data_IF_632043661692
#
_entry.id   IF_632043661692
#
_cell.length_a   1.000
_cell.length_b   1.000
_cell.length_c   1.000
_cell.angle_alpha   90.00
_cell.angle_beta   90.00
_cell.angle_gamma   90.00
#
_symmetry.space_group_name_H-M   'P 1'
#
loop_
_entity.id
_entity.type
_entity.pdbx_description
1 polymer ?
#
# COMPACT_ATOMS: atom_id res chain seq x y z
N UNK A 1 -5.18 17.46 -5.92
CA UNK A 1 -4.01 16.69 -6.00
C UNK A 1 -3.19 15.52 -5.00
N UNK A 2 -3.79 16.02 -3.78
CA UNK A 2 -3.55 14.58 -2.98
C UNK A 2 -4.43 13.14 -3.22
N UNK A 3 -5.41 13.36 -3.66
CA UNK A 3 -5.95 11.88 -4.45
C UNK A 3 -4.94 11.16 -5.51
N UNK A 4 -4.10 12.21 -6.67
CA UNK A 4 -4.05 11.64 -7.59
C UNK A 4 -2.89 10.85 -7.21
N UNK A 5 -2.00 11.15 -5.98
CA UNK A 5 -0.68 10.59 -5.87
C UNK A 5 -1.10 9.08 -5.19
N UNK A 6 -2.18 9.01 -4.00
CA UNK A 6 -2.40 7.98 -3.84
C UNK A 6 -2.96 7.14 -4.76
N UNK A 7 -3.55 7.66 -5.92
CA UNK A 7 -4.19 7.04 -6.66
C UNK A 7 -2.77 5.83 -7.11
N UNK A 8 -1.78 7.19 -7.59
CA UNK A 8 -0.38 5.98 -8.60
C UNK A 8 0.27 5.48 -7.72
N UNK A 9 0.32 5.47 -5.98
CA UNK A 9 0.65 4.33 -5.21
C UNK A 9 -0.15 3.18 -4.93
N UNK A 10 -1.77 3.10 -5.26
CA UNK A 10 -2.75 2.13 -5.32
C UNK A 10 -2.61 1.49 -6.34
N UNK A 11 -2.50 2.25 -8.00
CA UNK A 11 -2.10 1.61 -8.91
C UNK A 11 -0.82 0.52 -8.72
N UNK A 12 0.56 1.12 -8.30
CA UNK A 12 1.71 1.12 -8.94
C UNK A 12 2.02 -0.30 -7.79
N UNK A 13 1.38 -0.52 -6.14
CA UNK A 13 1.49 -1.67 -5.29
C UNK A 13 0.27 -2.16 -5.74
N UNK A 14 -0.63 -2.10 -6.29
CA UNK A 14 -1.78 -3.11 -6.92
C UNK A 14 -1.02 -4.14 -7.66
N UNK A 15 -0.36 -3.34 -8.89
CA UNK A 15 0.10 -3.93 -10.12
C UNK A 15 1.14 -4.76 -9.29
N UNK A 16 2.15 -4.31 -8.82
CA UNK A 16 3.74 -5.20 -8.20
C UNK A 16 2.66 -6.49 -7.28
N UNK A 17 1.81 -6.27 -6.70
CA UNK A 17 0.94 -7.29 -5.86
C UNK A 17 0.43 -8.00 -7.00
N UNK A 18 0.02 -7.81 -7.95
CA UNK A 18 -0.87 -8.79 -8.93
C UNK A 18 0.39 -9.59 -9.76
N UNK A 19 1.47 -9.51 -9.85
CA UNK A 19 2.35 -9.64 -10.32
C UNK A 19 3.20 -10.90 -9.64
N UNK A 20 3.33 -10.37 -8.46
CA UNK A 20 4.01 -11.15 -6.86
C UNK A 20 2.33 -12.23 -7.26
N UNK A 21 1.42 -12.38 -6.94
CA UNK A 21 0.59 -12.99 -6.33
C UNK A 21 0.27 -14.21 -8.13
N UNK A 22 0.67 -13.66 -9.02
CA UNK A 22 0.72 -14.49 -10.59
C UNK A 22 1.63 -15.18 -10.76
N UNK A 23 3.11 -14.54 -9.81
CA UNK A 23 3.97 -15.59 -9.58
C UNK A 23 4.21 -16.77 -8.52
N UNK A 24 3.52 -16.34 -7.50
CA UNK A 24 3.30 -17.45 -6.40
C UNK A 24 2.08 -18.63 -6.76
N UNK A 25 0.90 -18.06 -7.15
CA UNK A 25 0.21 -19.68 -7.53
C UNK A 25 0.12 -19.60 -8.72
N UNK A 26 0.61 -19.07 -10.05
CA UNK A 26 0.79 -20.11 -11.37
C UNK A 26 2.29 -20.01 -11.76
N UNK A 27 3.13 -19.56 -11.12
CA UNK A 27 4.75 -19.66 -11.37
C UNK A 27 4.99 -18.91 -12.52
N UNK A 28 4.55 -18.25 -12.73
CA UNK A 28 4.59 -17.21 -14.12
C UNK A 28 6.03 -16.42 -13.39
N UNK A 29 6.95 -15.72 -14.46
CA UNK A 29 7.91 -15.30 -14.11
C UNK A 29 7.95 -13.87 -13.85
N UNK A 30 8.34 -12.91 -13.72
CA UNK A 30 8.70 -11.27 -13.45
C UNK A 30 8.92 -10.88 -14.99
N UNK A 31 8.12 -9.69 -15.30
CA UNK A 31 8.86 -9.43 -16.50
C UNK A 31 10.06 -8.97 -16.32
N UNK A 32 11.03 -8.94 -17.81
CA UNK A 32 12.62 -8.57 -17.33
C UNK A 32 13.01 -7.43 -17.29
N UNK A 33 11.95 -6.14 -17.27
CA UNK A 33 12.85 -4.89 -16.64
C UNK A 33 12.54 -4.80 -15.97
N UNK A 34 11.45 -5.55 -14.90
CA UNK A 34 10.93 -5.62 -13.14
C UNK A 34 12.61 -6.71 -12.85
N UNK A 35 12.66 -7.84 -13.21
CA UNK A 35 13.68 -8.81 -13.10
C UNK A 35 15.16 -7.62 -12.79
N UNK A 36 15.64 -7.11 -13.58
CA UNK A 36 16.49 -5.97 -14.04
C UNK A 36 16.40 -5.24 -12.93
N UNK A 37 15.48 -4.50 -12.30
CA UNK A 37 15.19 -3.71 -11.09
C UNK A 37 15.38 -4.55 -9.94
N UNK A 38 14.48 -5.36 -9.86
CA UNK A 38 14.87 -6.01 -8.25
C UNK A 38 16.44 -6.75 -8.10
N UNK A 39 16.82 -7.32 -9.71
CA UNK A 39 18.67 -7.59 -9.37
C UNK A 39 19.33 -6.76 -8.80
N UNK A 40 19.08 -5.63 -9.40
CA UNK A 40 19.53 -4.03 -8.57
C UNK A 40 19.53 -3.46 -7.48
N UNK A 41 18.22 -4.10 -6.85
CA UNK A 41 17.93 -3.98 -5.76
C UNK A 41 18.07 -4.98 -4.79
N UNK A 42 17.90 -5.88 -4.82
CA UNK A 42 18.01 -7.26 -4.22
C UNK A 42 19.30 -7.62 -4.49
N UNK A 43 20.51 -7.51 -5.09
CA UNK A 43 21.89 -7.85 -4.83
C UNK A 43 22.61 -7.43 -3.69
N UNK A 44 21.76 -7.07 -2.59
CA UNK A 44 21.98 -6.95 -1.09
C UNK A 44 21.36 -7.80 -0.50
N UNK A 45 20.15 -8.69 -0.36
CA UNK A 45 19.38 -9.23 0.49
C UNK A 45 19.48 -10.53 0.53
N UNK A 46 19.28 -11.09 1.24
CA UNK A 46 19.39 -12.44 2.04
C UNK A 46 18.43 -13.23 1.61
N UNK A 47 19.07 -14.88 0.88
CA UNK A 47 17.95 -15.58 0.34
C UNK A 47 17.36 -16.72 1.38
N UNK A 48 16.22 -16.03 1.75
CA UNK A 48 15.22 -16.85 3.05
C UNK A 48 14.07 -17.26 2.26
N UNK A 49 13.72 -18.01 2.51
CA UNK A 49 12.39 -18.92 2.00
C UNK A 49 11.66 -18.38 2.65
N UNK A 50 11.55 -18.36 4.15
CA UNK A 50 10.27 -17.61 4.99
C UNK A 50 10.46 -16.33 4.54
N UNK A 51 10.70 -15.27 3.78
CA UNK A 51 10.64 -14.20 3.62
C UNK A 51 9.25 -13.65 2.61
N UNK A 52 9.09 -14.90 2.17
CA UNK A 52 7.85 -14.14 0.71
C UNK A 52 6.42 -14.25 1.81
N UNK A 53 6.27 -14.98 2.46
CA UNK A 53 4.99 -15.00 3.38
C UNK A 53 4.77 -13.42 3.80
N UNK A 54 6.49 -13.06 4.47
CA UNK A 54 6.16 -11.63 5.25
C UNK A 54 6.01 -10.69 4.26
N UNK A 55 6.90 -10.67 3.28
CA UNK A 55 6.71 -9.57 2.02
C UNK A 55 5.68 -9.44 1.57
N UNK A 56 4.65 -10.46 1.23
CA UNK A 56 3.53 -10.27 1.00
C UNK A 56 2.84 -9.58 1.77
N UNK A 57 2.18 -10.54 2.92
CA UNK A 57 1.71 -9.57 3.59
C UNK A 57 1.53 -7.97 4.11
N UNK A 58 3.15 -7.59 3.90
CA UNK A 58 3.85 -5.98 3.93
C UNK A 58 3.30 -5.30 2.65
N UNK A 59 3.04 -5.93 1.67
CA UNK A 59 2.77 -5.72 0.38
C UNK A 59 0.98 -5.63 0.09
N UNK A 60 0.66 -6.15 0.82
CA UNK A 60 -1.05 -6.20 0.69
C UNK A 60 -1.20 -5.04 1.82
N UNK A 61 -0.72 -4.82 3.50
CA UNK A 61 -1.43 -4.39 3.55
C UNK A 61 -0.50 -2.22 3.43
N UNK A 62 0.49 -2.69 2.82
CA UNK A 62 0.80 -1.10 2.41
C UNK A 62 -0.59 -0.46 1.34
N UNK A 63 -0.90 -1.70 0.24
CA UNK A 63 -1.77 -1.69 -0.64
C UNK A 63 -2.94 -1.08 0.32
N UNK A 64 -3.45 -1.72 1.24
CA UNK A 64 -4.89 -1.47 2.00
C UNK A 64 -4.50 -0.18 3.15
N UNK A 65 -3.36 0.01 3.01
CA UNK A 65 -2.96 1.26 3.84
C UNK A 65 -2.87 2.32 2.81
N UNK A 66 -2.89 2.36 1.77
CA UNK A 66 -3.02 3.28 1.02
C UNK A 66 -4.44 3.30 0.18
N UNK A 67 -5.14 2.73 0.03
CA UNK A 67 -6.23 2.82 -0.40
C UNK A 67 -7.28 3.61 0.96
N UNK A 68 -6.78 3.02 1.95
CA UNK A 68 -7.25 3.76 2.90
C UNK A 68 -7.77 5.17 2.90
N UNK A 69 -6.01 5.56 3.06
CA UNK A 69 -6.01 7.17 2.75
C UNK A 69 -6.75 7.52 1.41
N UNK A 70 -7.01 7.08 0.65
CA UNK A 70 -7.29 7.29 -0.52
C UNK A 70 -8.82 7.25 -0.53
N UNK A 71 -9.73 6.47 -0.02
CA UNK A 71 -11.09 6.68 0.83
C UNK A 71 -10.90 7.87 1.64
N UNK A 72 -10.34 7.97 2.53
CA UNK A 72 -10.54 9.06 2.97
C UNK A 72 -9.90 10.06 2.41
N UNK A 73 -9.03 10.57 1.92
CA UNK A 73 -9.51 11.79 0.71
C UNK A 73 -10.74 11.57 0.05
N UNK A 74 -10.99 10.74 -0.38
CA UNK A 74 -12.55 10.57 -1.39
C UNK A 74 -13.59 11.02 -0.50
N UNK A 75 -13.67 11.06 0.76
CA UNK A 75 -14.96 10.75 1.64
C UNK A 75 -15.36 11.71 2.51
N UNK A 76 -14.29 12.05 3.25
CA UNK A 76 -13.90 12.83 4.38
C UNK A 76 -13.24 14.15 4.27
N UNK A 77 -12.74 14.46 3.19
CA UNK A 77 -11.75 15.66 2.68
C UNK A 77 -12.59 16.82 2.09
N UNK A 78 -12.93 17.76 3.06
CA UNK A 78 -13.65 19.28 2.60
C UNK A 78 -12.25 19.61 2.34
N UNK A 79 -11.39 19.45 0.88
CA UNK A 79 -10.64 20.45 -0.10
C UNK A 79 -10.80 22.11 0.06
N UNK A 80 -9.95 22.07 1.25
CA UNK A 80 -9.82 23.72 1.04
C UNK A 80 -8.26 23.61 -0.10
N UNK A 81 -7.74 24.83 -0.47
CA UNK A 81 -7.19 25.48 -1.47
C UNK A 81 -5.59 25.14 -0.84
N UNK A 82 -5.29 23.52 -0.80
CA UNK A 82 -4.05 23.05 0.06
C UNK A 82 -3.41 22.95 -1.51
N UNK A 83 -2.09 23.49 -1.30
CA UNK A 83 -1.32 23.23 -2.37
C UNK A 83 0.24 22.36 -1.86
N UNK A 84 0.32 21.19 -2.33
CA UNK A 84 1.50 20.16 -1.54
C UNK A 84 2.60 20.59 -2.56
N UNK A 85 3.75 21.47 -2.19
CA UNK A 85 5.07 21.64 -2.47
C UNK A 85 5.14 20.21 -3.44
N UNK A 86 5.71 20.49 -5.32
CA UNK A 86 5.93 19.81 -5.84
C UNK A 86 7.16 19.10 -5.83
N UNK A 87 7.87 19.24 -5.14
CA UNK A 87 9.43 18.60 -4.55
C UNK A 87 8.72 17.18 -3.24
N UNK A 88 8.02 18.05 -2.76
CA UNK A 88 7.77 16.73 -1.52
C UNK A 88 6.84 15.90 -2.39
N UNK A 89 5.91 16.34 -3.25
CA UNK A 89 5.06 15.52 -4.07
C UNK A 89 5.95 14.31 -4.66
N UNK A 90 7.07 14.63 -5.74
CA UNK A 90 7.69 13.93 -6.09
C UNK A 90 8.87 13.13 -5.38
N UNK A 91 9.43 13.50 -4.14
CA UNK A 91 9.60 12.58 -3.05
C UNK A 91 8.83 11.26 -2.71
N UNK A 92 7.91 11.66 -2.39
CA UNK A 92 6.64 10.77 -1.49
C UNK A 92 6.44 9.41 -3.04
N UNK A 93 6.21 9.69 -4.14
CA UNK A 93 6.09 9.32 -5.45
C UNK A 93 6.90 8.18 -5.30
N UNK A 94 8.41 8.97 -5.56
CA UNK A 94 9.51 8.20 -5.74
C UNK A 94 9.86 6.77 -4.20
N UNK A 95 9.73 7.16 -3.02
CA UNK A 95 9.16 6.52 -2.04
C UNK A 95 8.17 4.98 -1.90
N UNK A 96 7.06 5.39 -2.20
CA UNK A 96 5.85 4.74 -2.40
C UNK A 96 6.36 3.81 -3.33
N UNK A 97 6.69 3.87 -4.60
CA UNK A 97 7.72 2.92 -5.77
C UNK A 97 9.09 2.04 -5.14
N UNK A 98 9.86 2.85 -5.01
CA UNK A 98 10.70 2.03 -3.89
C UNK A 98 10.41 1.29 -2.78
N UNK A 99 9.34 1.39 -1.91
CA UNK A 99 8.91 1.04 -1.05
C UNK A 99 8.05 -0.60 -1.61
N UNK A 100 7.71 -0.89 -2.17
CA UNK A 100 6.70 -1.93 -3.19
C UNK A 100 7.93 -2.15 -3.95
N UNK A 101 9.27 -2.09 -4.38
CA UNK A 101 10.40 -2.62 -5.00
C UNK A 101 11.08 -3.43 -3.70
N UNK A 102 11.08 -2.93 -2.75
CA UNK A 102 12.21 -3.07 -1.57
C UNK A 102 11.51 -4.35 -1.04
N UNK A 103 10.50 -4.03 -1.36
CA UNK A 103 9.21 -5.55 -0.41
C UNK A 103 9.54 -6.86 -1.38
N UNK A 104 9.33 -6.39 -3.09
CA UNK A 104 9.57 -7.43 -3.60
C UNK A 104 10.99 -7.75 -3.63
N UNK A 105 11.89 -7.48 -3.75
CA UNK A 105 13.17 -7.75 -3.87
C UNK A 105 13.74 -8.82 -2.73
N UNK A 106 12.84 -8.72 -1.81
CA UNK A 106 13.03 -9.79 -0.61
C UNK A 106 12.67 -11.42 -0.93
N UNK A 107 11.71 -11.20 -2.26
CA UNK A 107 11.05 -12.70 -2.39
C UNK A 107 12.25 -12.82 -3.39
N UNK A 108 12.55 -14.65 -3.30
CA UNK A 108 13.14 -15.52 -4.21
C UNK A 108 12.76 -15.12 -5.38
N UNK A 109 13.54 -15.05 -6.95
CA UNK A 109 13.44 -14.42 -8.05
C UNK A 109 13.33 -16.22 -8.40
N UNK A 110 13.68 -17.68 -8.24
CA UNK A 110 14.32 -18.59 -9.01
C UNK A 110 12.56 -19.18 -8.99
N UNK A 111 11.93 -18.90 -10.43
CA UNK A 111 9.99 -19.11 -10.83
C UNK A 111 10.31 -20.48 -10.21
N UNK A 112 11.01 -21.64 -10.06
CA UNK A 112 10.43 -22.88 -9.85
C UNK A 112 10.55 -22.76 -8.11
N UNK A 113 11.47 -22.50 -7.31
CA UNK A 113 11.01 -22.26 -6.15
C UNK A 113 10.03 -21.52 -5.60
N UNK A 114 9.68 -20.38 -6.66
CA UNK A 114 8.71 -19.56 -6.01
C UNK A 114 7.02 -20.28 -6.09
N UNK A 115 6.84 -21.15 -6.63
CA UNK A 115 5.89 -21.71 -6.58
C UNK A 115 5.33 -22.75 -5.96
N UNK A 116 6.58 -23.38 -5.64
CA UNK A 116 6.89 -24.45 -4.35
C UNK A 116 6.71 -23.56 -3.08
N UNK A 117 7.24 -22.48 -2.66
CA UNK A 117 7.03 -21.54 -1.52
C UNK A 117 5.70 -20.81 -1.75
N UNK A 118 5.23 -20.84 -2.66
CA UNK A 118 3.49 -20.00 -2.41
C UNK A 118 2.38 -21.17 -2.34
N UNK A 119 2.80 -22.55 -2.35
CA UNK A 119 2.24 -23.38 -1.77
C UNK A 119 2.39 -23.97 -0.15
N UNK A 120 3.79 -23.56 0.44
CA UNK A 120 3.92 -23.76 1.63
C UNK A 120 3.44 -22.45 2.39
N UNK A 121 3.03 -21.49 2.04
CA UNK A 121 3.00 -20.27 2.35
C UNK A 121 1.30 -20.20 3.16
N UNK A 122 0.92 -20.64 2.67
CA UNK A 122 -0.47 -20.85 3.17
C UNK A 122 -0.50 -21.76 4.79
N UNK A 123 0.78 -22.71 4.72
CA UNK A 123 0.87 -23.45 5.80
C UNK A 123 2.01 -22.93 7.34
N UNK A 124 2.62 -21.35 6.52
CA UNK A 124 3.55 -21.16 7.66
C UNK A 124 3.11 -19.60 8.27
N UNK A 125 1.77 -19.34 8.24
CA UNK A 125 1.26 -18.51 8.76
C UNK A 125 1.48 -18.75 10.54
N UNK A 126 2.13 -17.59 10.40
CA UNK A 126 2.61 -17.84 12.32
C UNK A 126 1.92 -16.71 13.00
N UNK A 127 1.81 -17.24 14.06
CA UNK A 127 0.70 -16.22 14.90
C UNK A 127 1.45 -14.52 15.28
N UNK A 128 2.33 -14.23 14.50
CA UNK A 128 2.95 -13.02 14.30
C UNK A 128 2.38 -12.03 13.55
N UNK A 129 1.58 -12.78 12.23
CA UNK A 129 0.71 -12.63 11.62
C UNK A 129 -0.89 -11.99 11.70
N UNK A 130 -1.14 -12.83 12.49
CA UNK A 130 -2.11 -12.28 13.38
C UNK A 130 -2.76 -11.25 13.95
N UNK A 131 -1.48 -11.38 15.14
CA UNK A 131 -1.07 -10.07 15.88
C UNK A 131 -0.65 -8.96 14.90
N UNK A 132 -0.09 -8.69 13.57
CA UNK A 132 0.02 -8.03 12.66
C UNK A 132 -1.00 -7.25 12.43
N UNK A 133 -1.96 -8.50 11.91
CA UNK A 133 -3.14 -7.93 11.45
C UNK A 133 -4.16 -7.26 12.52
N UNK A 134 -4.41 -7.64 13.53
CA UNK A 134 -5.21 -7.44 14.59
C UNK A 134 -4.44 -5.68 14.95
N UNK A 135 -2.94 -5.33 15.24
CA UNK A 135 -3.07 -4.54 15.61
C UNK A 135 -3.44 -3.32 13.90
N UNK A 136 -2.77 -4.00 12.97
CA UNK A 136 -3.65 -2.97 11.88
C UNK A 136 -5.20 -2.94 11.79
N UNK A 137 -6.03 -3.70 12.13
CA UNK A 137 -7.28 -3.28 12.20
C UNK A 137 -7.70 -2.54 13.26
N UNK A 138 -6.61 -2.90 14.56
CA UNK A 138 -7.06 -1.55 15.80
C UNK A 138 -6.81 -0.33 15.56
N UNK A 139 -5.23 -0.01 14.77
CA UNK A 139 -4.87 1.04 14.19
C UNK A 139 -5.40 1.48 13.03
N UNK A 140 -6.42 1.18 12.43
CA UNK A 140 -7.45 1.43 11.60
C UNK A 140 -8.55 2.14 12.17
N UNK A 141 -9.14 1.13 13.00
CA UNK A 141 -10.34 1.92 13.76
C UNK A 141 -10.04 2.94 14.78
N UNK A 142 -8.95 3.24 15.21
CA UNK A 142 -8.50 4.37 15.83
C UNK A 142 -8.62 5.55 15.04
N UNK A 143 -7.44 5.17 13.73
CA UNK A 143 -7.59 6.44 12.82
C UNK A 143 -8.85 6.89 12.74
N UNK A 144 -9.73 6.13 12.19
CA UNK A 144 -10.89 6.85 11.58
C UNK A 144 -11.35 7.16 12.65
N UNK A 145 -11.81 7.06 14.15
CA UNK A 145 -12.50 7.60 15.10
C UNK A 145 -11.63 9.00 15.00
N UNK A 146 -10.28 9.31 14.98
CA UNK A 146 -9.91 10.23 15.37
C UNK A 146 -10.16 11.48 13.56
N UNK A 147 -10.11 10.61 12.74
CA UNK A 147 -10.33 11.86 11.63
C UNK A 147 -12.08 12.64 11.91
N UNK A 148 -12.83 11.42 12.02
CA UNK A 148 -14.53 11.62 12.23
C UNK A 148 -14.62 13.08 13.30
N UNK A 149 -13.83 13.20 14.28
CA UNK A 149 -13.60 14.04 15.39
C UNK A 149 -13.21 15.53 14.83
N UNK A 150 -11.85 15.29 13.94
CA UNK A 150 -11.24 16.15 13.20
C UNK A 150 -12.11 17.15 12.43
N UNK A 151 -13.15 16.14 11.58
CA UNK A 151 -14.16 16.55 10.33
C UNK A 151 -15.34 16.76 10.98
N UNK A 152 -15.66 16.62 12.57
CA UNK A 152 -16.83 17.62 13.25
C UNK A 152 -16.24 19.13 13.62
N UNK A 153 -14.87 18.70 13.90
CA UNK A 153 -14.50 19.95 14.68
C UNK A 153 -14.44 21.00 13.66
N UNK A 154 -14.36 20.71 12.22
CA UNK A 154 -14.18 21.64 11.44
C UNK A 154 -15.66 22.03 10.90
N UNK A 155 -16.55 21.32 11.14
CA UNK A 155 -17.92 21.83 10.86
C UNK A 155 -18.45 23.28 12.17
N UNK A 156 -18.97 23.84 11.36
CA UNK A 156 -19.21 25.06 12.66
C UNK A 156 -20.83 24.79 13.53
N UNK A 157 -21.16 25.30 14.37
CA UNK A 157 -21.87 25.28 15.45
C UNK A 157 -23.81 25.11 15.22
N UNK A 158 -23.68 25.30 14.22
CA UNK A 158 -25.62 25.14 13.40
C UNK A 158 -25.34 24.11 12.55
N UNK A 159 -24.24 22.87 12.77
CA UNK A 159 -24.65 21.45 11.96
C UNK A 159 -24.89 21.81 10.10
N UNK A 160 -24.52 22.60 9.56
CA UNK A 160 -24.55 23.14 8.05
C UNK A 160 -23.38 22.75 7.49
N UNK A 161 -23.50 21.71 6.49
CA UNK A 161 -21.83 22.18 5.72
C UNK A 161 -21.98 23.22 5.14
N UNK A 162 -20.59 23.59 4.85
CA UNK A 162 -20.40 25.30 4.56
C UNK A 162 -20.70 24.90 3.46
N UNK A 163 -21.26 26.19 2.32
CA UNK A 163 -22.09 26.08 1.03
C UNK A 163 -21.20 25.41 0.09
N UNK A 164 -20.04 25.86 0.09
CA UNK A 164 -18.37 25.58 -0.95
C UNK A 164 -18.13 24.16 -1.07
N UNK A 165 -18.52 22.77 -0.05
CA UNK A 165 -18.22 21.63 -0.58
C UNK A 165 -19.40 21.15 -0.97
N UNK A 166 -20.59 21.84 -1.91
CA UNK A 166 -21.38 20.88 -2.72
C UNK A 166 -20.48 21.09 -3.89
N UNK A 167 -20.11 22.15 -4.30
CA UNK A 167 -19.71 22.71 -5.99
C UNK A 167 -18.65 21.83 -6.63
N UNK A 168 -17.92 20.81 -6.01
CA UNK A 168 -17.15 19.76 -6.55
C UNK A 168 -17.12 18.57 -6.72
N UNK A 169 -18.22 18.04 -7.34
CA UNK A 169 -18.47 16.42 -7.60
C UNK A 169 -18.32 17.15 -8.77
N UNK A 170 -17.21 17.23 -9.83
CA UNK A 170 -17.56 16.10 -11.10
C UNK A 170 -15.76 16.27 -11.31
#
# INVERSE_FOLDING_TARGET
YFSHFYIISVLWNGFLLWHLTQSLFLGVPFPNWLHGLLSILGAAQFQGGELALSAFLVLVFLWLHSLRRLFECFYVSVFSNAVIHVVQYCFGLVYYVLTGLTVLSQVPMDGRNVYVIGKNLLMQARWFHILGMLMFIWSSVHQYKCHVILGNLRKNKAGERPFRATACRF
#
